data_IF_126658658795
#
_entry.id   IF_126658658795
#
_cell.length_a   1.000
_cell.length_b   1.000
_cell.length_c   1.000
_cell.angle_alpha   90.00
_cell.angle_beta   90.00
_cell.angle_gamma   90.00
#
_symmetry.space_group_name_H-M   'P 1'
#
loop_
_entity.id
_entity.type
_entity.pdbx_description
1 polymer ?
#
# COMPACT_ATOMS: atom_id res chain seq x y z
N UNK A 1 -30.91 -13.43 -22.82
CA UNK A 1 -29.67 -12.19 -22.70
C UNK A 1 -29.33 -11.92 -21.58
N UNK A 2 -27.94 -11.89 -21.45
CA UNK A 2 -27.43 -11.84 -19.93
C UNK A 2 -26.26 -11.80 -19.74
N UNK A 3 -25.54 -11.05 -20.29
CA UNK A 3 -24.31 -11.46 -21.03
C UNK A 3 -23.19 -10.00 -20.69
N UNK A 4 -24.07 -9.28 -20.33
CA UNK A 4 -23.00 -7.81 -20.35
C UNK A 4 -22.86 -7.55 -18.65
N UNK A 5 -23.41 -7.79 -17.55
CA UNK A 5 -23.36 -7.08 -16.34
C UNK A 5 -21.97 -7.73 -15.70
N UNK A 6 -21.34 -9.15 -16.37
CA UNK A 6 -20.22 -9.88 -15.73
C UNK A 6 -19.18 -9.48 -16.59
N UNK A 7 -19.26 -8.83 -17.74
CA UNK A 7 -18.35 -8.34 -18.76
C UNK A 7 -18.11 -6.63 -18.30
N UNK A 8 -18.65 -6.07 -17.83
CA UNK A 8 -18.44 -4.85 -17.77
C UNK A 8 -17.68 -4.81 -15.73
N UNK A 9 -18.01 -5.86 -15.10
CA UNK A 9 -17.49 -5.81 -13.56
C UNK A 9 -15.93 -6.33 -14.16
N UNK A 10 -15.91 -7.10 -15.06
CA UNK A 10 -14.26 -7.88 -15.29
C UNK A 10 -13.56 -6.53 -16.02
N UNK A 11 -14.40 -5.65 -16.91
CA UNK A 11 -13.76 -4.37 -17.55
C UNK A 11 -12.90 -3.18 -16.63
N UNK A 12 -14.29 -3.24 -15.82
CA UNK A 12 -13.94 -2.03 -14.48
C UNK A 12 -12.96 -2.35 -13.30
N UNK A 13 -12.64 -3.94 -12.65
CA UNK A 13 -11.80 -4.30 -12.15
C UNK A 13 -10.41 -4.28 -13.09
N UNK A 14 -10.23 -4.60 -14.32
CA UNK A 14 -9.29 -4.69 -14.74
C UNK A 14 -8.68 -3.17 -15.30
N UNK A 15 -9.43 -2.35 -15.35
CA UNK A 15 -9.52 -0.81 -15.94
C UNK A 15 -8.81 -0.21 -13.87
N UNK A 16 -9.37 -0.80 -13.35
CA UNK A 16 -8.78 -0.23 -12.04
C UNK A 16 -7.63 -0.36 -11.72
N UNK A 17 -7.06 -1.91 -11.83
CA UNK A 17 -5.70 -2.50 -11.96
C UNK A 17 -4.42 -2.01 -12.61
N UNK A 18 -4.70 -1.86 -13.99
CA UNK A 18 -4.52 -0.73 -15.04
C UNK A 18 -3.75 0.47 -14.65
N UNK A 19 -4.85 1.40 -13.87
CA UNK A 19 -5.09 2.39 -13.65
C UNK A 19 -3.72 2.27 -12.33
N UNK A 20 -3.98 1.55 -11.12
CA UNK A 20 -2.99 1.54 -9.93
C UNK A 20 -1.85 1.37 -10.31
N UNK A 21 -1.74 0.48 -11.44
CA UNK A 21 0.11 0.30 -12.03
C UNK A 21 0.33 1.54 -13.10
N UNK A 22 -0.34 1.88 -13.53
CA UNK A 22 0.19 3.14 -14.16
C UNK A 22 0.52 4.07 -12.94
N UNK A 23 -0.58 4.58 -11.98
CA UNK A 23 0.49 5.77 -10.95
C UNK A 23 1.68 5.05 -10.65
N UNK A 24 1.49 3.41 -10.00
CA UNK A 24 3.14 2.79 -9.44
C UNK A 24 4.23 3.20 -10.68
N UNK A 25 4.18 3.17 -11.72
CA UNK A 25 4.80 3.16 -12.69
C UNK A 25 5.66 4.25 -13.40
N UNK A 26 5.22 5.65 -12.38
CA UNK A 26 6.20 6.94 -12.60
C UNK A 26 5.91 7.62 -11.33
N UNK A 27 5.70 6.55 -10.33
CA UNK A 27 5.82 7.62 -8.94
C UNK A 27 6.38 6.82 -7.96
N UNK A 28 7.02 7.92 -6.74
CA UNK A 28 7.25 7.51 -5.98
C UNK A 28 6.40 7.08 -4.58
N UNK A 29 5.67 6.22 -3.96
CA UNK A 29 4.87 6.28 -2.91
C UNK A 29 5.41 7.41 -2.16
N UNK A 30 4.32 8.36 -1.11
CA UNK A 30 4.66 8.80 -0.24
C UNK A 30 4.69 8.14 1.01
N UNK A 31 5.81 8.51 2.00
CA UNK A 31 6.02 7.43 3.14
C UNK A 31 5.77 8.92 4.18
N UNK A 32 5.31 8.35 5.59
CA UNK A 32 5.69 8.96 6.12
C UNK A 32 6.99 9.33 6.97
N UNK A 33 7.70 10.36 7.31
CA UNK A 33 8.68 10.96 7.54
C UNK A 33 9.67 10.77 8.70
N UNK A 34 10.61 10.52 9.28
CA UNK A 34 10.84 10.13 10.41
C UNK A 34 10.44 11.11 11.92
N UNK A 35 10.18 12.43 11.39
CA UNK A 35 9.42 13.01 12.94
C UNK A 35 8.12 12.73 12.47
N UNK A 36 7.41 12.35 11.52
CA UNK A 36 5.60 11.76 11.95
C UNK A 36 5.70 10.69 12.38
N UNK A 37 6.57 9.56 12.06
CA UNK A 37 6.71 7.90 13.02
C UNK A 37 7.23 8.50 14.21
N UNK A 38 7.85 9.59 15.20
CA UNK A 38 8.23 10.00 16.51
C UNK A 38 9.24 8.61 16.59
N UNK A 39 10.42 8.29 15.73
CA UNK A 39 10.90 7.12 15.94
C UNK A 39 12.23 7.36 17.16
N UNK A 40 12.44 8.39 17.79
CA UNK A 40 12.88 8.87 19.13
C UNK A 40 12.64 8.27 20.57
N UNK A 41 10.85 8.15 19.95
CA UNK A 41 10.15 7.96 21.47
C UNK A 41 9.21 6.09 21.27
N UNK A 42 8.69 6.08 20.08
CA UNK A 42 7.87 4.99 19.85
C UNK A 42 8.56 3.85 19.69
N UNK A 43 8.58 2.55 20.21
CA UNK A 43 9.57 1.54 20.05
C UNK A 43 9.32 0.86 18.35
N UNK A 44 10.53 0.66 17.53
CA UNK A 44 10.37 0.40 16.08
C UNK A 44 10.05 -1.46 16.57
N UNK A 45 9.49 -1.72 16.38
CA UNK A 45 9.37 -3.25 16.08
C UNK A 45 9.65 -3.47 14.75
N UNK A 46 10.81 -4.44 14.10
CA UNK A 46 11.01 -4.97 13.09
C UNK A 46 10.90 -6.87 12.73
N UNK A 47 10.23 -6.94 11.99
CA UNK A 47 9.87 -8.66 11.95
C UNK A 47 11.05 -9.29 10.96
N UNK A 48 11.50 -10.14 11.29
CA UNK A 48 12.19 -11.48 10.49
C UNK A 48 10.82 -12.47 9.55
N UNK A 49 9.90 -11.88 9.85
CA UNK A 49 8.89 -12.98 9.62
C UNK A 49 7.53 -12.03 9.04
N UNK A 50 7.64 -11.13 7.71
CA UNK A 50 6.85 -9.82 7.26
C UNK A 50 5.05 -10.64 7.29
N UNK A 51 4.27 -9.66 7.87
CA UNK A 51 2.88 -10.26 7.86
C UNK A 51 2.10 -10.11 6.50
N UNK A 52 1.21 -10.61 6.04
CA UNK A 52 0.38 -10.03 4.63
C UNK A 52 -0.36 -9.18 5.40
N UNK A 53 -0.38 -7.82 4.64
CA UNK A 53 -1.41 -7.00 4.72
C UNK A 53 -1.78 -6.11 3.48
N UNK A 54 -3.12 -5.35 3.55
CA UNK A 54 -3.76 -4.49 2.58
C UNK A 54 -3.56 -3.24 3.65
N UNK A 55 -2.69 -2.28 2.57
CA UNK A 55 -2.43 -1.00 2.88
C UNK A 55 -3.23 0.03 2.13
N UNK A 56 -3.66 1.60 2.51
CA UNK A 56 -3.89 2.27 1.56
C UNK A 56 -2.65 2.73 1.53
N UNK A 57 -2.04 3.26 0.51
CA UNK A 57 -1.11 4.23 0.23
C UNK A 57 -0.98 5.44 -0.92
N UNK A 58 -0.04 6.56 -0.77
CA UNK A 58 -0.29 7.70 -1.79
C UNK A 58 0.71 8.11 -2.91
N UNK A 59 0.19 8.24 -3.61
CA UNK A 59 1.58 8.75 -4.78
C UNK A 59 0.78 10.09 -5.19
N UNK A 60 1.11 11.45 -4.99
CA UNK A 60 0.55 12.47 -4.91
C UNK A 60 -0.57 12.82 -4.22
N UNK A 61 -1.55 13.26 -5.03
CA UNK A 61 -2.70 13.34 -4.66
C UNK A 61 -3.67 11.73 -4.65
N UNK A 62 -3.41 10.70 -4.98
CA UNK A 62 -4.17 9.54 -5.43
C UNK A 62 -3.74 8.85 -4.15
N UNK A 63 -4.30 8.38 -3.48
CA UNK A 63 -4.83 7.03 -2.58
C UNK A 63 -4.98 6.06 -3.71
N UNK A 64 -4.17 4.82 -3.45
CA UNK A 64 -4.69 3.87 -4.01
C UNK A 64 -4.40 2.33 -2.67
N UNK A 65 -4.86 1.34 -3.14
CA UNK A 65 -4.79 0.39 -2.15
C UNK A 65 -4.50 -1.12 -2.70
N UNK A 66 -3.12 -0.92 -1.89
CA UNK A 66 -2.57 -1.98 -2.30
C UNK A 66 -2.31 -3.46 -1.44
N UNK A 67 -2.18 -4.89 -1.77
CA UNK A 67 -1.72 -5.61 -1.10
C UNK A 67 -0.31 -5.93 -1.01
N UNK A 68 0.22 -6.00 0.40
CA UNK A 68 1.71 -5.97 0.48
C UNK A 68 1.71 -7.11 2.12
N UNK A 69 3.23 -6.50 2.76
CA UNK A 69 3.91 -6.99 3.59
C UNK A 69 4.27 -5.92 4.64
N UNK A 70 3.95 -6.29 5.88
CA UNK A 70 4.07 -5.33 6.89
C UNK A 70 5.52 -5.77 7.64
N UNK A 71 6.69 -5.02 7.34
CA UNK A 71 8.37 -5.06 8.13
C UNK A 71 8.42 -5.10 9.04
N UNK A 72 7.71 -3.76 9.33
CA UNK A 72 8.03 -2.89 10.42
C UNK A 72 7.05 -2.35 11.30
N UNK A 73 6.70 -1.93 12.27
CA UNK A 73 5.86 -1.21 12.77
C UNK A 73 6.42 -0.42 14.26
N UNK A 74 5.42 0.93 14.30
CA UNK A 74 5.55 1.63 15.44
C UNK A 74 4.04 0.82 15.97
N UNK A 75 3.40 2.08 17.44
CA UNK A 75 2.20 1.80 18.05
C UNK A 75 1.57 2.42 16.97
N UNK A 76 1.84 3.77 15.96
CA UNK A 76 1.64 4.69 15.24
C UNK A 76 1.32 3.72 13.53
N UNK A 77 1.99 3.48 13.00
CA UNK A 77 2.42 3.71 11.98
C UNK A 77 3.21 2.21 11.61
N UNK A 78 2.74 1.65 10.32
CA UNK A 78 3.61 0.15 9.74
C UNK A 78 4.41 0.52 8.47
N UNK A 79 5.39 -0.07 8.28
CA UNK A 79 6.23 -0.15 7.02
C UNK A 79 5.69 -0.80 6.17
N UNK A 80 5.08 -0.67 5.07
CA UNK A 80 4.38 -1.70 4.42
C UNK A 80 5.66 -1.60 2.81
N UNK A 81 5.55 -3.05 2.31
CA UNK A 81 6.22 -3.36 1.23
C UNK A 81 5.26 -4.00 0.36
N UNK A 82 5.76 -3.60 -0.75
CA UNK A 82 4.68 -4.30 -2.25
C UNK A 82 5.36 -4.41 -3.35
N UNK A 83 5.01 -5.17 -4.28
CA UNK A 83 5.58 -5.09 -5.06
C UNK A 83 5.03 -4.16 -6.36
N UNK A 84 5.84 -3.33 -7.00
CA UNK A 84 5.56 -2.33 -8.15
C UNK A 84 5.68 -2.75 -9.31
N UNK A 85 5.70 -2.04 -10.20
CA UNK A 85 6.00 -2.68 -11.82
C UNK A 85 7.59 -2.60 -12.18
N UNK A 86 7.62 -0.90 -11.49
CA UNK A 86 9.31 -0.64 -11.43
C UNK A 86 10.86 -1.43 -10.60
N UNK A 87 9.87 -2.46 -9.76
CA UNK A 87 10.22 -2.90 -8.84
C UNK A 87 9.53 -2.53 -7.13
N UNK A 88 10.03 -3.46 -6.18
CA UNK A 88 9.55 -3.25 -4.88
C UNK A 88 9.32 -2.05 -4.60
N UNK A 89 8.18 -1.21 -3.73
CA UNK A 89 8.25 -0.16 -3.19
C UNK A 89 8.25 -0.48 -2.09
N UNK A 90 8.29 0.89 -0.66
CA UNK A 90 8.34 0.55 0.18
C UNK A 90 7.62 2.04 1.17
N UNK A 91 6.68 2.34 1.76
CA UNK A 91 6.34 3.31 2.46
C UNK A 91 6.00 3.21 3.78
N UNK A 92 6.26 3.94 4.85
CA UNK A 92 5.85 3.65 6.25
C UNK A 92 3.76 5.08 6.23
N UNK A 93 3.28 4.04 6.69
CA UNK A 93 1.74 4.78 6.45
C UNK A 93 1.22 4.92 8.04
N UNK A 94 -0.02 5.37 8.01
CA UNK A 94 -0.55 5.42 9.38
C UNK A 94 -0.98 4.17 9.94
N UNK A 95 -1.23 3.27 11.24
CA UNK A 95 -1.61 1.75 11.22
C UNK A 95 -3.32 1.85 10.65
N UNK A 96 -4.02 3.00 11.25
CA UNK A 96 -5.41 2.94 10.34
C UNK A 96 -5.55 2.77 8.90
N UNK A 97 -4.42 3.24 8.78
CA UNK A 97 -4.36 2.85 7.01
C UNK A 97 -4.00 1.34 6.43
N UNK A 98 -3.94 0.78 7.37
CA UNK A 98 -3.38 -0.29 6.66
C UNK A 98 -4.53 -1.92 7.79
N UNK A 99 -4.92 -2.53 6.73
CA UNK A 99 -5.81 -3.92 7.30
C UNK A 99 -4.70 -5.27 6.99
N UNK A 100 -5.27 -6.05 8.25
CA UNK A 100 -4.33 -7.43 8.07
C UNK A 100 -5.24 -8.21 7.53
N UNK A 101 -4.69 -9.09 6.65
CA UNK A 101 -5.31 -9.83 6.04
C UNK A 101 -5.46 -11.57 6.63
#
# INVERSE_FOLDING_TARGET
MGTSKRYADSIDKRMGVQADQSIMRGGTPESLTATELELKTEPLTRTPRPLPVTAWVRYGRIGIRVNGRAVAWTTKAVAVEWDSPDGPHRAWVWASAVERN
#
